data_IF_863679281756
#
_entry.id   IF_863679281756
#
_cell.length_a   1.000
_cell.length_b   1.000
_cell.length_c   1.000
_cell.angle_alpha   90.00
_cell.angle_beta   90.00
_cell.angle_gamma   90.00
#
_symmetry.space_group_name_H-M   'P 1'
#
loop_
_entity.id
_entity.type
_entity.pdbx_description
1 polymer ?
#
# COMPACT_ATOMS: atom_id res chain seq x y z
N UNK A 1 32.96 -3.61 -26.07
CA UNK A 1 31.19 -3.60 -26.62
C UNK A 1 30.70 -4.45 -26.36
N UNK A 2 30.27 -4.57 -24.59
CA UNK A 2 28.69 -5.76 -24.37
C UNK A 2 27.60 -5.35 -24.59
N UNK A 3 27.03 -6.43 -26.04
CA UNK A 3 25.50 -6.02 -26.18
C UNK A 3 24.99 -6.15 -25.15
N UNK A 4 23.82 -5.09 -25.02
CA UNK A 4 23.01 -4.22 -24.34
C UNK A 4 21.98 -5.30 -24.86
N UNK A 5 21.82 -6.83 -24.09
CA UNK A 5 20.73 -7.62 -24.36
C UNK A 5 19.62 -7.01 -23.33
N UNK A 6 18.57 -6.16 -23.89
CA UNK A 6 17.29 -5.79 -22.79
C UNK A 6 17.03 -7.24 -22.30
N UNK A 7 16.97 -7.18 -21.13
CA UNK A 7 16.47 -8.63 -20.37
C UNK A 7 15.05 -7.93 -20.32
N UNK A 8 14.18 -8.95 -20.64
CA UNK A 8 12.38 -8.75 -20.84
C UNK A 8 12.26 -8.60 -18.94
N UNK A 9 10.85 -8.95 -18.58
CA UNK A 9 10.65 -9.11 -17.44
C UNK A 9 10.32 -10.87 -17.49
N UNK A 10 10.08 -11.40 -18.24
CA UNK A 10 9.85 -12.86 -18.45
C UNK A 10 11.68 -13.65 -18.45
N UNK A 11 12.28 -13.06 -18.96
CA UNK A 11 13.91 -13.07 -18.83
C UNK A 11 14.42 -13.31 -17.53
N UNK A 12 13.73 -12.30 -17.45
CA UNK A 12 13.97 -12.14 -15.24
C UNK A 12 13.83 -12.98 -14.48
N UNK A 13 11.97 -13.53 -14.91
CA UNK A 13 11.98 -14.82 -13.88
C UNK A 13 12.27 -15.78 -13.81
N UNK A 14 12.42 -16.26 -15.62
CA UNK A 14 13.21 -17.36 -16.10
C UNK A 14 14.83 -17.58 -15.10
N UNK A 15 15.69 -16.57 -15.27
CA UNK A 15 16.86 -16.23 -15.09
C UNK A 15 16.76 -16.44 -13.57
N UNK A 16 15.75 -16.23 -13.02
CA UNK A 16 15.84 -16.46 -11.02
C UNK A 16 15.06 -17.88 -10.84
N UNK A 17 14.41 -18.28 -11.78
CA UNK A 17 14.18 -20.36 -11.88
C UNK A 17 15.59 -21.10 -12.11
N UNK A 18 16.28 -20.80 -13.07
CA UNK A 18 17.39 -21.33 -12.91
C UNK A 18 18.29 -21.80 -12.58
N UNK A 19 17.88 -21.36 -11.69
CA UNK A 19 19.22 -21.51 -10.14
C UNK A 19 18.81 -22.44 -9.87
N UNK A 20 17.63 -22.87 -9.41
CA UNK A 20 17.37 -24.15 -8.70
C UNK A 20 16.93 -25.53 -9.28
N UNK A 21 18.12 -25.95 -10.19
CA UNK A 21 18.31 -27.09 -11.17
C UNK A 21 18.83 -28.25 -9.82
N UNK A 22 17.76 -28.24 -9.13
CA UNK A 22 17.82 -29.74 -8.61
C UNK A 22 16.31 -30.47 -8.26
N UNK A 23 15.61 -30.43 -9.55
CA UNK A 23 14.43 -31.60 -9.20
C UNK A 23 13.42 -31.35 -9.23
N UNK A 24 13.28 -30.41 -8.02
CA UNK A 24 11.69 -29.83 -7.37
C UNK A 24 11.65 -28.58 -7.47
N UNK A 25 10.39 -27.59 -8.23
CA UNK A 25 9.98 -26.18 -8.23
C UNK A 25 9.82 -25.77 -6.92
N UNK A 26 10.64 -25.43 -6.28
CA UNK A 26 9.94 -24.81 -4.89
C UNK A 26 9.50 -23.20 -5.29
N UNK A 27 8.02 -23.63 -5.25
CA UNK A 27 6.70 -22.84 -5.57
C UNK A 27 6.58 -21.72 -4.46
N UNK A 28 7.23 -22.03 -3.23
CA UNK A 28 7.07 -20.96 -2.13
C UNK A 28 8.21 -19.88 -2.84
N UNK A 29 9.12 -20.10 -3.27
CA UNK A 29 10.36 -19.00 -3.24
C UNK A 29 9.93 -18.56 -4.91
N UNK A 30 9.93 -19.30 -5.86
CA UNK A 30 8.78 -18.79 -6.72
C UNK A 30 8.12 -17.68 -6.70
N UNK A 31 7.11 -17.89 -5.72
CA UNK A 31 6.21 -17.06 -5.29
C UNK A 31 6.45 -15.50 -4.93
N UNK A 32 7.46 -16.01 -3.97
CA UNK A 32 8.17 -14.58 -3.49
C UNK A 32 8.99 -13.84 -4.39
N UNK A 33 9.84 -14.22 -4.78
CA UNK A 33 10.70 -14.24 -6.03
C UNK A 33 9.64 -12.85 -7.33
N UNK A 34 8.64 -13.52 -7.72
CA UNK A 34 7.81 -13.24 -8.36
C UNK A 34 7.35 -11.83 -7.75
N UNK A 35 6.72 -12.04 -6.77
CA UNK A 35 6.33 -10.87 -6.18
C UNK A 35 7.23 -9.59 -5.93
N UNK A 36 8.71 -9.67 -5.81
CA UNK A 36 9.49 -8.56 -5.84
C UNK A 36 9.36 -8.36 -7.02
N UNK A 37 9.18 -8.74 -7.96
CA UNK A 37 8.94 -8.41 -9.35
C UNK A 37 7.97 -7.24 -9.68
N UNK A 38 6.38 -7.61 -8.92
CA UNK A 38 5.36 -7.18 -8.71
C UNK A 38 5.56 -6.10 -8.47
N UNK A 39 6.48 -5.96 -7.38
CA UNK A 39 6.43 -4.69 -6.43
C UNK A 39 7.07 -3.29 -7.24
N UNK A 40 8.42 -3.87 -8.08
CA UNK A 40 8.89 -2.90 -9.21
C UNK A 40 7.83 -2.58 -9.74
N UNK A 41 7.76 -3.54 -10.31
CA UNK A 41 6.61 -3.35 -11.56
C UNK A 41 5.43 -2.16 -11.37
N UNK A 42 4.68 -2.30 -9.88
CA UNK A 42 4.03 -1.73 -9.82
C UNK A 42 4.05 0.06 -9.39
N UNK A 43 5.19 -0.39 -8.27
CA UNK A 43 6.51 1.19 -8.18
C UNK A 43 6.43 1.88 -9.64
N UNK A 44 6.83 0.94 -10.39
CA UNK A 44 7.49 1.79 -11.93
C UNK A 44 6.44 2.01 -12.72
N UNK A 45 5.60 1.57 -12.70
CA UNK A 45 4.35 1.52 -14.07
C UNK A 45 3.32 2.18 -13.45
N UNK A 46 2.79 2.21 -12.11
CA UNK A 46 1.85 2.50 -11.55
C UNK A 46 1.90 3.75 -10.77
N UNK A 47 3.02 3.86 -10.29
CA UNK A 47 3.58 5.10 -9.50
C UNK A 47 4.64 6.19 -9.86
N UNK A 48 5.02 5.92 -11.38
CA UNK A 48 5.96 6.23 -11.86
C UNK A 48 7.58 6.43 -11.20
N UNK A 49 7.71 5.67 -10.32
CA UNK A 49 9.19 5.27 -9.87
C UNK A 49 10.59 4.52 -10.94
N UNK A 50 11.44 5.42 -10.95
CA UNK A 50 12.68 5.05 -11.70
C UNK A 50 13.46 4.37 -10.84
N UNK A 51 13.43 2.95 -11.11
CA UNK A 51 14.49 2.18 -10.73
C UNK A 51 15.94 1.91 -10.70
N UNK A 52 17.09 2.13 -10.12
CA UNK A 52 18.08 2.03 -10.74
C UNK A 52 18.42 1.38 -11.66
N UNK A 53 19.03 1.68 -12.47
CA UNK A 53 19.64 1.29 -14.22
C UNK A 53 20.11 -0.65 -14.04
N UNK A 54 20.33 -1.03 -13.20
CA UNK A 54 21.20 -2.09 -13.13
C UNK A 54 20.32 -3.05 -12.06
N UNK A 55 18.97 -2.72 -11.90
CA UNK A 55 18.42 -3.23 -11.05
C UNK A 55 18.40 -4.69 -11.26
N UNK A 56 17.83 -5.46 -12.53
CA UNK A 56 17.64 -6.82 -13.27
C UNK A 56 19.18 -7.59 -12.98
N UNK A 57 20.09 -6.83 -13.45
CA UNK A 57 21.48 -7.64 -12.82
C UNK A 57 21.39 -7.55 -11.64
N UNK A 58 21.29 -7.31 -10.87
CA UNK A 58 21.71 -7.32 -8.92
C UNK A 58 20.90 -8.25 -8.54
N UNK A 59 19.83 -8.08 -8.48
CA UNK A 59 18.20 -8.72 -8.34
C UNK A 59 19.37 -10.68 -9.16
N UNK A 60 19.51 -10.90 -10.26
CA UNK A 60 19.78 -11.98 -10.87
C UNK A 60 21.48 -12.59 -10.44
N UNK A 61 22.15 -11.29 -10.07
CA UNK A 61 23.80 -12.02 -8.96
C UNK A 61 23.42 -12.37 -7.74
N UNK A 62 22.51 -11.39 -7.51
CA UNK A 62 22.56 -12.03 -5.39
C UNK A 62 21.52 -13.28 -5.76
N UNK A 63 20.48 -13.53 -6.33
CA UNK A 63 19.82 -14.93 -6.24
C UNK A 63 20.99 -15.62 -6.51
N UNK A 64 22.00 -15.98 -8.09
CA UNK A 64 23.22 -16.90 -7.80
C UNK A 64 23.84 -17.00 -7.00
N UNK A 65 24.02 -15.77 -6.05
CA UNK A 65 25.48 -15.60 -4.62
C UNK A 65 24.74 -16.15 -3.77
N UNK A 66 23.34 -16.62 -3.78
CA UNK A 66 22.43 -16.62 -2.38
C UNK A 66 22.78 -15.27 -1.50
N UNK A 67 23.37 -14.20 -2.09
CA UNK A 67 23.18 -12.83 -1.04
C UNK A 67 21.72 -12.66 -0.15
N UNK A 68 21.80 -12.08 1.02
CA UNK A 68 20.58 -11.25 1.29
C UNK A 68 20.55 -10.07 1.44
N UNK A 69 19.52 -8.89 1.92
CA UNK A 69 19.54 -7.72 1.92
C UNK A 69 19.96 -6.93 0.89
N UNK A 70 19.60 -7.69 -0.23
CA UNK A 70 19.42 -7.14 -1.52
C UNK A 70 18.54 -6.01 -1.52
N UNK A 71 19.17 -4.87 -2.78
CA UNK A 71 18.42 -3.67 -2.27
C UNK A 71 18.36 -3.06 -3.83
N UNK A 72 17.40 -2.65 -4.06
CA UNK A 72 16.82 -2.03 -5.07
C UNK A 72 16.53 -0.45 -4.64
N UNK A 73 17.10 0.32 -5.31
CA UNK A 73 16.53 2.04 -5.14
C UNK A 73 15.31 2.59 -6.65
N UNK A 74 14.75 2.92 -6.16
CA UNK A 74 13.84 3.35 -6.76
C UNK A 74 13.78 5.27 -6.30
N UNK A 75 13.33 6.23 -7.24
CA UNK A 75 12.98 7.46 -7.68
C UNK A 75 11.81 8.09 -7.92
N UNK A 76 11.34 8.80 -7.90
CA UNK A 76 10.26 9.48 -8.29
C UNK A 76 10.30 10.72 -7.86
N UNK A 77 11.30 11.93 -8.52
CA UNK A 77 11.83 13.37 -8.34
C UNK A 77 10.29 14.26 -8.29
N UNK A 78 9.69 13.97 -8.84
CA UNK A 78 8.02 14.35 -9.31
C UNK A 78 7.45 14.86 -8.05
N UNK A 79 7.14 13.53 -7.48
CA UNK A 79 6.99 13.65 -5.95
C UNK A 79 7.80 13.83 -4.86
N UNK A 80 8.62 14.08 -5.18
CA UNK A 80 9.73 14.08 -4.39
C UNK A 80 10.14 13.02 -3.27
N UNK A 81 10.32 11.47 -3.52
CA UNK A 81 9.74 10.00 -3.29
C UNK A 81 11.17 9.27 -3.25
N UNK A 82 11.83 8.64 -2.62
CA UNK A 82 12.85 8.08 -2.22
C UNK A 82 12.21 6.67 -1.75
N UNK A 83 12.94 5.00 -2.75
CA UNK A 83 12.33 4.09 -1.98
C UNK A 83 13.57 3.38 -2.31
N UNK A 84 13.89 2.67 -1.26
CA UNK A 84 15.08 1.20 -1.19
C UNK A 84 13.98 -0.18 -0.84
N UNK A 85 13.96 -0.38 -1.54
CA UNK A 85 12.98 -1.89 -1.95
C UNK A 85 14.53 -2.69 -1.36
N UNK A 86 13.80 -3.23 -0.27
CA UNK A 86 15.02 -4.45 -0.02
C UNK A 86 14.21 -5.92 0.05
N UNK A 87 14.70 -6.90 -0.34
CA UNK A 87 14.72 -8.16 -0.77
C UNK A 87 15.70 -9.05 0.77
N UNK A 88 14.98 -10.12 1.52
CA UNK A 88 15.50 -10.66 2.57
C UNK A 88 16.45 -9.65 3.49
N UNK A 89 15.89 -8.34 3.94
CA UNK A 89 16.95 -7.99 4.64
C UNK A 89 16.52 -8.02 6.04
N UNK A 90 17.67 -8.16 6.95
CA UNK A 90 17.48 -8.65 8.32
C UNK A 90 17.29 -7.34 9.02
N UNK A 91 16.33 -7.17 10.02
CA UNK A 91 15.63 -6.34 10.97
C UNK A 91 16.43 -6.38 12.08
N UNK A 92 16.80 -5.57 12.56
CA UNK A 92 17.20 -5.17 14.28
C UNK A 92 17.45 -6.47 15.49
N UNK A 93 16.25 -6.93 15.48
CA UNK A 93 15.70 -8.20 15.85
C UNK A 93 16.51 -9.68 15.38
N UNK A 94 17.12 -9.44 14.15
CA UNK A 94 17.69 -10.39 13.49
C UNK A 94 16.89 -11.64 12.54
N UNK A 95 15.54 -10.76 12.48
CA UNK A 95 14.21 -12.13 11.82
C UNK A 95 14.44 -11.09 10.68
N UNK A 96 13.72 -11.71 9.80
CA UNK A 96 13.98 -11.55 8.45
C UNK A 96 12.16 -11.68 7.05
N UNK A 97 11.60 -10.53 7.06
CA UNK A 97 10.93 -10.71 5.99
C UNK A 97 11.22 -10.32 4.87
N UNK A 98 10.05 -11.57 3.49
CA UNK A 98 10.43 -10.96 2.60
C UNK A 98 11.30 -9.81 1.72
N UNK A 99 10.28 -9.02 1.89
CA UNK A 99 10.53 -7.64 1.46
C UNK A 99 10.51 -6.21 2.64
N UNK A 100 10.84 -5.04 2.76
CA UNK A 100 10.78 -4.05 2.73
C UNK A 100 11.06 -2.70 2.32
N UNK A 101 10.03 -2.01 2.50
CA UNK A 101 10.21 -0.23 1.51
C UNK A 101 10.64 0.63 2.57
N UNK A 102 11.94 0.88 2.89
CA UNK A 102 12.18 1.48 3.67
C UNK A 102 12.12 3.36 2.09
N UNK A 103 11.46 3.85 3.15
CA UNK A 103 11.20 5.06 2.28
C UNK A 103 11.57 6.47 2.83
N UNK A 104 12.29 7.48 1.86
CA UNK A 104 12.64 9.32 2.57
C UNK A 104 11.56 9.76 1.46
N UNK A 105 10.92 10.57 1.81
CA UNK A 105 10.15 11.37 1.71
C UNK A 105 10.53 13.01 1.82
N UNK A 106 9.70 14.20 1.32
CA UNK A 106 10.09 15.61 1.62
C UNK A 106 8.46 16.19 1.38
N UNK A 107 8.87 17.19 2.41
CA UNK A 107 7.78 17.91 2.46
C UNK A 107 7.50 19.14 0.76
N UNK A 108 5.93 19.68 0.95
CA UNK A 108 5.45 20.23 -0.11
C UNK A 108 5.56 21.69 0.74
N UNK A 109 6.68 22.28 1.04
CA UNK A 109 6.43 23.64 1.63
C UNK A 109 7.04 24.65 0.56
N UNK A 110 6.03 25.21 0.48
CA UNK A 110 6.34 26.47 -0.47
C UNK A 110 8.02 27.32 0.21
N UNK A 111 8.20 27.14 1.44
CA UNK A 111 9.05 28.46 2.00
C UNK A 111 10.38 28.13 1.80
N UNK A 112 10.41 26.58 1.01
CA UNK A 112 11.58 26.30 0.55
C UNK A 112 12.55 25.33 1.82
N UNK A 113 12.17 24.82 3.13
CA UNK A 113 12.03 23.66 3.64
C UNK A 113 11.96 22.66 3.23
N UNK A 114 13.10 21.69 3.02
CA UNK A 114 13.18 20.61 2.49
C UNK A 114 12.96 19.70 3.73
N UNK A 115 12.07 19.04 4.56
CA UNK A 115 12.37 18.69 5.74
C UNK A 115 11.91 16.94 4.89
N UNK A 116 12.91 16.59 5.78
CA UNK A 116 13.39 14.82 5.22
C UNK A 116 12.33 14.38 6.45
N UNK A 117 11.62 12.95 5.33
CA UNK A 117 10.31 12.37 6.31
C UNK A 117 11.02 11.21 6.20
N UNK A 118 10.65 9.79 7.03
CA UNK A 118 11.31 8.65 7.03
C UNK A 118 10.07 7.39 7.34
N UNK A 119 9.52 6.71 6.41
CA UNK A 119 8.34 5.52 6.98
C UNK A 119 9.72 4.39 6.55
N UNK A 120 9.06 3.04 7.11
CA UNK A 120 8.98 1.57 6.26
C UNK A 120 8.39 1.29 6.16
N UNK A 121 7.94 0.13 5.51
CA UNK A 121 6.94 -0.83 4.87
C UNK A 121 7.08 -2.33 4.91
N UNK A 122 6.94 -3.07 5.61
CA UNK A 122 6.89 -4.63 5.75
C UNK A 122 6.12 -5.63 5.08
N UNK A 123 6.42 -6.33 4.05
CA UNK A 123 5.63 -6.93 3.53
C UNK A 123 6.34 -9.02 3.37
N UNK A 124 5.53 -9.73 4.04
CA UNK A 124 6.20 -11.17 3.26
C UNK A 124 5.34 -11.77 2.72
N UNK A 125 5.49 -12.67 1.89
CA UNK A 125 4.87 -13.16 1.07
C UNK A 125 4.44 -14.86 1.80
N UNK A 126 3.66 -15.18 1.17
CA UNK A 126 3.22 -16.76 1.60
C UNK A 126 2.30 -17.85 0.69
N UNK A 127 2.68 -18.38 -0.24
CA UNK A 127 2.67 -19.33 -0.62
C UNK A 127 1.45 -20.34 -0.04
N UNK A 128 0.08 -20.16 0.66
CA UNK A 128 0.20 -21.04 1.15
C UNK A 128 -1.93 -20.92 0.56
N UNK A 129 -2.70 -22.09 0.41
CA UNK A 129 -3.54 -22.49 0.11
C UNK A 129 -4.88 -22.31 1.76
N UNK A 130 -6.20 -21.98 0.97
CA UNK A 130 -7.01 -21.83 2.53
C UNK A 130 -6.66 -22.69 3.40
N UNK A 131 -6.97 -24.49 3.15
CA UNK A 131 -6.28 -25.11 4.52
C UNK A 131 -5.07 -24.88 5.13
N UNK A 132 -3.96 -24.34 4.63
CA UNK A 132 -2.55 -24.18 5.40
C UNK A 132 -2.75 -22.84 6.07
N UNK A 133 -3.63 -21.80 5.37
CA UNK A 133 -4.18 -20.74 6.76
C UNK A 133 -4.91 -21.27 7.51
N UNK A 134 -5.83 -22.05 7.33
CA UNK A 134 -6.86 -22.44 8.57
C UNK A 134 -6.03 -23.14 9.68
N UNK A 135 -5.19 -23.97 9.43
CA UNK A 135 -3.87 -24.55 10.22
C UNK A 135 -3.13 -23.88 11.07
N UNK A 136 -2.82 -23.01 10.22
CA UNK A 136 -2.17 -21.54 10.96
C UNK A 136 -2.91 -21.09 11.61
N UNK A 137 -4.44 -21.19 11.79
CA UNK A 137 -5.18 -20.44 13.02
C UNK A 137 -5.71 -19.60 11.92
N UNK A 138 -6.08 -19.52 10.62
CA UNK A 138 -6.52 -18.28 9.65
C UNK A 138 -5.50 -17.09 9.44
N UNK A 139 -5.94 -16.27 8.92
CA UNK A 139 -5.56 -14.93 7.97
C UNK A 139 -4.97 -13.93 9.44
N UNK A 140 -5.81 -13.45 10.04
CA UNK A 140 -5.60 -12.82 11.89
C UNK A 140 -4.38 -13.06 12.14
N UNK A 141 -4.60 -14.65 12.39
CA UNK A 141 -3.48 -15.21 13.27
C UNK A 141 -2.00 -15.30 12.41
N UNK A 142 -2.10 -15.25 11.29
CA UNK A 142 -0.80 -15.35 10.68
C UNK A 142 -0.40 -13.80 10.49
N UNK A 143 -0.77 -12.96 10.59
CA UNK A 143 -0.86 -11.23 10.31
C UNK A 143 -0.08 -10.93 11.44
N UNK A 144 -0.76 -11.39 12.76
CA UNK A 144 -0.28 -11.15 14.59
C UNK A 144 1.04 -12.02 14.50
N UNK A 145 1.54 -13.10 14.05
CA UNK A 145 2.59 -13.77 14.20
C UNK A 145 4.08 -13.18 13.29
N UNK A 146 3.27 -12.72 12.05
CA UNK A 146 4.49 -11.60 11.54
C UNK A 146 4.57 -10.13 12.47
N UNK A 147 3.23 -9.45 12.79
CA UNK A 147 3.22 -8.38 13.20
C UNK A 147 4.08 -8.63 14.38
N UNK A 148 3.68 -9.06 15.30
CA UNK A 148 3.88 -9.01 17.16
C UNK A 148 4.63 -9.94 17.34
N UNK A 149 4.47 -11.53 16.91
CA UNK A 149 5.31 -12.55 17.00
C UNK A 149 6.33 -12.55 16.87
N UNK A 150 6.78 -12.54 15.49
CA UNK A 150 8.36 -11.66 14.96
C UNK A 150 8.56 -10.27 14.90
N UNK A 151 7.85 -9.68 15.47
CA UNK A 151 8.39 -8.29 16.00
C UNK A 151 8.67 -7.37 14.38
N UNK A 152 7.98 -7.96 13.41
CA UNK A 152 8.31 -7.46 12.10
C UNK A 152 7.58 -5.63 12.41
N UNK A 153 7.01 -5.25 13.04
CA UNK A 153 6.44 -4.05 13.25
C UNK A 153 7.20 -3.17 13.96
N UNK A 154 8.60 -3.62 14.90
CA UNK A 154 9.46 -3.31 15.50
C UNK A 154 8.97 -2.18 15.64
N UNK A 155 7.73 -2.91 16.84
CA UNK A 155 7.44 -2.49 18.04
C UNK A 155 5.99 -1.17 17.37
N UNK A 156 5.24 -1.73 17.02
CA UNK A 156 4.29 -0.85 16.45
C UNK A 156 4.69 0.46 15.24
N UNK A 157 6.20 0.50 15.29
CA UNK A 157 6.50 1.22 14.31
C UNK A 157 5.98 1.29 12.69
N UNK A 158 5.77 0.31 12.58
CA UNK A 158 6.25 0.26 10.88
C UNK A 158 4.80 -0.95 10.85
N UNK A 159 4.30 -0.43 9.52
CA UNK A 159 2.92 -1.62 8.98
C UNK A 159 3.56 -2.64 8.77
N UNK A 160 3.14 -3.79 8.62
CA UNK A 160 2.86 -5.32 8.37
C UNK A 160 1.94 -5.59 7.83
N UNK A 161 2.46 -6.64 6.06
CA UNK A 161 1.27 -7.02 5.06
C UNK A 161 1.58 -8.14 4.67
N UNK A 162 0.54 -8.88 4.56
CA UNK A 162 0.42 -10.70 4.05
C UNK A 162 0.71 -10.36 2.60
N UNK A 163 1.41 -10.93 1.46
CA UNK A 163 0.82 -10.98 0.32
C UNK A 163 0.79 -12.60 0.30
N UNK A 164 -0.12 -12.71 -0.67
CA UNK A 164 -0.53 -14.42 -0.64
C UNK A 164 -1.43 -14.97 -1.99
N UNK A 165 -1.65 -15.84 -2.63
CA UNK A 165 -2.19 -16.03 -3.60
C UNK A 165 -4.18 -17.08 -3.55
N UNK A 166 -4.25 -17.06 -2.65
CA UNK A 166 -5.23 -17.38 -1.43
C UNK A 166 -6.56 -16.69 -1.71
N UNK A 167 -7.37 -17.13 -2.91
CA UNK A 167 -8.50 -16.24 -3.55
C UNK A 167 -9.58 -16.04 -2.64
N UNK A 168 -9.61 -17.34 -1.79
CA UNK A 168 -10.99 -17.55 -0.92
C UNK A 168 -10.79 -17.62 0.51
N UNK A 169 -9.29 -16.85 1.11
CA UNK A 169 -8.76 -16.89 2.03
C UNK A 169 -9.79 -15.95 2.89
N UNK A 170 -10.59 -14.48 2.52
CA UNK A 170 -11.47 -14.49 3.03
C UNK A 170 -13.54 -14.48 3.06
N UNK A 171 -13.79 -15.11 4.11
CA UNK A 171 -15.11 -16.07 3.93
C UNK A 171 -16.03 -14.72 4.06
N UNK A 172 -15.94 -13.58 4.05
CA UNK A 172 -17.21 -12.55 4.17
C UNK A 172 -16.30 -11.29 3.72
N UNK A 173 -17.22 -10.74 3.28
CA UNK A 173 -16.63 -9.52 2.18
C UNK A 173 -16.35 -8.02 3.54
N UNK A 174 -14.95 -7.69 3.51
CA UNK A 174 -14.59 -6.79 5.05
C UNK A 174 -15.54 -5.63 4.52
N UNK A 175 -15.41 -5.24 3.16
CA UNK A 175 -15.75 -3.81 3.25
C UNK A 175 -17.36 -3.68 2.17
N UNK A 176 -17.99 -3.09 1.60
CA UNK A 176 -18.89 -3.22 0.50
C UNK A 176 -18.44 -3.38 -1.23
N UNK A 177 -16.90 -2.75 -0.95
CA UNK A 177 -15.89 -2.58 -1.90
C UNK A 177 -15.55 -4.08 -2.70
N UNK A 178 -15.54 -4.12 -3.95
CA UNK A 178 -15.62 -5.42 -4.52
C UNK A 178 -13.96 -6.04 -3.94
N UNK A 179 -12.91 -5.41 -3.79
CA UNK A 179 -11.79 -5.78 -3.07
C UNK A 179 -12.04 -6.24 -2.22
N UNK A 180 -12.38 -5.99 -1.18
CA UNK A 180 -13.02 -6.37 0.38
C UNK A 180 -12.86 -8.39 0.44
N UNK A 181 -13.31 -8.13 -1.01
CA UNK A 181 -13.42 -9.88 -1.36
C UNK A 181 -12.10 -10.77 -0.92
N UNK A 182 -11.37 -10.16 -1.16
CA UNK A 182 -9.71 -10.77 -1.64
C UNK A 182 -8.67 -10.17 -0.90
N UNK A 183 -9.07 -9.28 -0.15
CA UNK A 183 -8.03 -8.04 0.32
C UNK A 183 -8.36 -7.62 1.80
N UNK A 184 -7.58 -7.69 2.65
CA UNK A 184 -7.96 -6.74 3.86
C UNK A 184 -6.82 -5.62 4.15
N UNK A 185 -6.85 -4.34 4.00
CA UNK A 185 -5.90 -3.43 4.25
C UNK A 185 -5.64 -2.90 6.03
N UNK A 186 -6.64 -3.79 6.66
CA UNK A 186 -6.62 -3.32 8.12
C UNK A 186 -7.50 -1.70 8.13
N UNK A 187 -8.39 -1.44 7.43
CA UNK A 187 -9.63 -0.57 7.18
C UNK A 187 -10.69 -0.91 8.19
N UNK A 188 -10.72 -1.89 8.95
CA UNK A 188 -11.99 -2.21 9.92
C UNK A 188 -12.07 -3.63 11.17
N UNK A 189 -13.07 -3.38 11.61
CA UNK A 189 -12.67 -4.33 12.43
C UNK A 189 -13.15 -5.97 11.66
N UNK A 190 -12.61 -7.15 11.70
CA UNK A 190 -12.72 -8.77 11.33
C UNK A 190 -13.56 -9.23 12.46
N UNK A 191 -14.46 -9.88 12.12
CA UNK A 191 -15.18 -11.21 13.50
C UNK A 191 -15.12 -10.49 14.86
N UNK A 192 -15.69 -9.02 14.98
CA UNK A 192 -16.34 -8.05 16.22
C UNK A 192 -14.93 -8.27 17.03
N UNK A 193 -14.03 -8.10 16.54
CA UNK A 193 -12.77 -8.61 17.42
C UNK A 193 -12.13 -7.19 18.26
N UNK A 194 -13.23 -6.25 18.78
CA UNK A 194 -12.68 -4.64 19.20
C UNK A 194 -11.81 -4.09 18.21
N UNK A 195 -10.71 -4.96 18.07
CA UNK A 195 -9.34 -4.07 17.85
C UNK A 195 -8.96 -3.34 16.45
N UNK A 196 -9.00 -2.22 16.31
CA UNK A 196 -9.25 -1.68 14.59
C UNK A 196 -7.65 -1.74 14.38
N UNK A 197 -7.02 -1.92 13.19
CA UNK A 197 -5.55 -1.93 12.83
C UNK A 197 -4.97 -0.77 12.06
N UNK A 198 -6.38 0.65 11.96
CA UNK A 198 -5.53 1.60 11.58
C UNK A 198 -4.90 1.49 10.15
N UNK A 199 -4.94 0.61 9.42
CA UNK A 199 -3.96 0.25 8.43
C UNK A 199 -2.34 -0.27 8.39
N UNK A 200 -2.12 -0.52 10.14
CA UNK A 200 -0.84 -1.07 10.59
C UNK A 200 -0.95 -2.49 10.08
N UNK A 201 -1.62 -3.33 9.84
CA UNK A 201 -1.41 -4.64 9.26
C UNK A 201 -2.70 -5.23 8.70
N UNK A 202 -2.28 -5.87 7.84
CA UNK A 202 -3.41 -6.79 7.01
C UNK A 202 -3.08 -7.78 5.96
N UNK A 203 -3.96 -8.50 4.84
CA UNK A 203 -3.39 -8.90 4.21
C UNK A 203 -4.10 -9.18 2.70
N UNK A 204 -2.90 -8.88 1.57
CA UNK A 204 -3.12 -8.43 0.02
C UNK A 204 -3.29 -9.68 -0.82
N UNK A 205 -4.61 -10.30 -1.55
CA UNK A 205 -4.79 -11.23 -2.95
C UNK A 205 -3.38 -10.35 -3.79
N UNK A 206 -2.31 -11.46 -4.28
CA UNK A 206 -2.43 -11.34 -5.60
C UNK A 206 -1.65 -12.33 -5.89
N UNK A 207 -1.88 -13.04 -6.97
CA UNK A 207 -2.26 -14.44 -7.42
C UNK A 207 -1.33 -14.37 -8.37
N UNK A 208 -0.26 -15.24 -9.72
CA UNK A 208 0.25 -14.83 -11.04
C UNK A 208 -0.55 -15.58 -11.78
N UNK A 209 -1.69 -16.39 -11.60
CA UNK A 209 -2.36 -17.16 -12.53
C UNK A 209 -3.55 -16.02 -12.36
N UNK A 210 -4.44 -15.39 -11.75
CA UNK A 210 -5.68 -14.65 -11.60
C UNK A 210 -5.44 -13.05 -12.65
N UNK A 211 -5.82 -13.33 -13.81
CA UNK A 211 -5.42 -11.86 -14.73
C UNK A 211 -6.86 -10.88 -14.85
N UNK A 212 -7.63 -11.23 -13.75
CA UNK A 212 -8.98 -10.31 -13.46
C UNK A 212 -8.37 -9.07 -12.36
N UNK A 213 -7.45 -9.59 -11.38
CA UNK A 213 -7.17 -8.75 -10.26
C UNK A 213 -5.57 -8.18 -10.72
N UNK A 214 -4.81 -8.06 -11.19
CA UNK A 214 -3.28 -8.15 -11.89
C UNK A 214 -3.10 -7.64 -11.24
N UNK A 215 -2.76 -6.48 -10.27
CA UNK A 215 -1.61 -5.64 -9.23
C UNK A 215 -2.54 -4.92 -8.54
N UNK A 216 -3.91 -4.57 -8.63
CA UNK A 216 -5.11 -3.94 -8.43
C UNK A 216 -4.72 -3.89 -6.46
N UNK A 217 -5.12 -4.61 -6.24
CA UNK A 217 -4.89 -5.29 -4.58
C UNK A 217 -3.80 -4.49 -4.07
N UNK A 218 -2.30 -4.85 -4.92
CA UNK A 218 -0.79 -4.62 -4.51
C UNK A 218 -0.57 -3.25 -4.92
N UNK A 219 -1.19 -2.43 -6.34
CA UNK A 219 -1.41 -1.30 -6.34
C UNK A 219 -2.40 -0.32 -4.89
N UNK A 220 -3.05 -0.70 -4.65
CA UNK A 220 -4.64 -0.13 -3.31
C UNK A 220 -3.58 -0.25 -2.68
N UNK A 221 -2.55 -1.43 -2.22
CA UNK A 221 -1.78 -1.23 -0.73
C UNK A 221 -0.75 -0.48 -0.83
N UNK A 222 -0.02 -0.34 -1.64
CA UNK A 222 1.41 0.60 -1.85
C UNK A 222 0.44 1.90 -1.98
N UNK A 223 -0.66 2.24 -2.50
CA UNK A 223 -0.71 3.99 -2.77
C UNK A 223 -1.39 4.12 -1.50
N UNK A 224 -1.99 3.08 -0.42
CA UNK A 224 -2.67 3.71 1.08
C UNK A 224 -1.14 3.34 1.57
N UNK A 225 -0.09 2.73 1.72
CA UNK A 225 1.12 3.15 2.06
C UNK A 225 1.40 4.91 2.02
N UNK A 226 1.70 5.31 0.56
CA UNK A 226 2.25 6.55 -0.31
C UNK A 226 1.15 7.28 -0.21
N UNK A 227 -0.18 7.19 0.49
CA UNK A 227 -0.79 8.57 0.43
C UNK A 227 -1.36 8.47 1.88
N UNK A 228 -1.60 7.74 2.97
CA UNK A 228 -2.31 7.55 3.84
C UNK A 228 -0.41 7.50 4.93
N UNK A 229 -0.18 6.43 5.00
CA UNK A 229 0.73 6.18 6.23
C UNK A 229 2.31 7.19 6.39
N UNK A 230 2.49 8.36 5.44
CA UNK A 230 3.65 8.95 5.15
C UNK A 230 3.67 9.52 6.63
N UNK A 231 3.16 10.04 7.52
CA UNK A 231 2.59 11.14 8.29
C UNK A 231 1.66 10.35 9.17
N UNK A 232 1.63 11.29 10.12
CA UNK A 232 0.39 10.86 11.63
C UNK A 232 -0.62 11.70 10.57
N UNK A 233 -1.61 10.32 10.97
CA UNK A 233 -3.32 11.11 10.71
C UNK A 233 -3.98 11.56 11.02
N UNK A 234 -3.53 12.03 12.00
CA UNK A 234 -4.06 13.79 13.01
C UNK A 234 -4.31 14.87 12.08
N UNK A 235 -5.26 15.29 11.77
CA UNK A 235 -5.20 16.80 11.41
C UNK A 235 -5.44 17.85 12.15
N UNK A 236 -5.82 17.92 13.79
CA UNK A 236 -6.01 18.91 14.11
C UNK A 236 -5.53 20.49 14.12
N UNK A 237 -4.28 20.13 14.17
CA UNK A 237 -3.63 20.87 14.28
C UNK A 237 -2.76 21.90 12.64
N UNK A 238 -3.64 21.09 11.61
CA UNK A 238 -3.19 21.41 10.20
C UNK A 238 -4.22 22.49 9.65
N UNK A 239 -4.04 23.25 9.00
CA UNK A 239 -4.74 24.42 8.46
C UNK A 239 -5.87 23.78 7.27
N UNK A 240 -5.80 22.63 7.19
CA UNK A 240 -7.35 21.77 5.78
C UNK A 240 -6.35 20.55 5.92
N UNK A 241 -7.11 19.18 5.39
CA UNK A 241 -6.78 17.67 5.89
C UNK A 241 -5.67 17.30 4.39
N UNK A 242 -5.57 18.04 3.28
CA UNK A 242 -4.15 17.77 2.63
C UNK A 242 -3.04 17.13 3.41
N UNK A 243 -2.39 16.04 2.38
CA UNK A 243 -0.97 15.57 3.35
C UNK A 243 0.42 16.74 3.37
N UNK A 244 1.18 16.62 4.41
CA UNK A 244 2.37 17.89 3.92
C UNK A 244 3.36 16.93 2.71
N UNK A 245 3.03 15.77 2.20
CA UNK A 245 3.87 15.24 1.07
C UNK A 245 3.08 15.88 0.01
N UNK A 246 3.72 15.65 -0.95
CA UNK A 246 3.40 16.04 -2.40
C UNK A 246 2.44 15.02 -2.95
N UNK A 247 1.12 15.69 -3.28
CA UNK A 247 -0.04 14.45 -3.42
C UNK A 247 0.28 13.69 -4.79
N UNK A 248 -0.01 12.31 -4.86
CA UNK A 248 0.43 11.53 -6.06
C UNK A 248 -0.50 10.87 -6.40
N UNK A 249 -1.13 10.65 -7.88
CA UNK A 249 -2.07 9.66 -8.17
C UNK A 249 -2.55 8.61 -7.09
N UNK A 250 -3.34 7.38 -6.96
CA UNK A 250 -3.13 6.38 -6.86
C UNK A 250 -2.83 5.50 -7.84
N UNK A 251 -3.62 5.74 -9.01
CA UNK A 251 -4.35 5.56 -10.29
C UNK A 251 -3.04 5.24 -11.21
N UNK A 252 -2.19 6.53 -11.21
CA UNK A 252 -1.33 6.45 -12.28
C UNK A 252 0.45 7.51 -11.63
N UNK A 253 0.12 7.58 -10.57
CA UNK A 253 1.46 8.20 -9.74
C UNK A 253 1.92 9.40 -10.16
N UNK A 254 1.31 10.15 -10.95
CA UNK A 254 1.44 11.20 -11.51
C UNK A 254 1.16 12.62 -10.08
N UNK A 255 2.38 13.37 -9.80
CA UNK A 255 1.79 14.44 -8.90
C UNK A 255 1.18 15.96 -9.77
N UNK A 256 0.99 15.57 -11.29
CA UNK A 256 -0.07 16.94 -11.99
C UNK A 256 -1.70 16.38 -11.58
N UNK A 257 -1.58 17.36 -10.03
CA UNK A 257 -2.92 17.31 -9.50
C UNK A 257 -3.66 18.39 -9.31
N UNK A 258 -4.59 19.08 -9.74
CA UNK A 258 -5.26 20.19 -9.45
C UNK A 258 -6.22 20.59 -8.60
N UNK A 259 -6.68 21.51 -7.87
CA UNK A 259 -7.65 21.60 -6.73
C UNK A 259 -8.80 21.73 -7.17
N UNK A 260 -9.94 21.42 -7.06
CA UNK A 260 -11.22 21.62 -7.57
C UNK A 260 -12.15 22.73 -6.17
N UNK A 261 -12.92 23.45 -6.99
CA UNK A 261 -13.60 24.23 -5.79
C UNK A 261 -14.76 23.24 -5.67
N UNK A 262 -15.23 23.28 -4.25
CA UNK A 262 -15.80 22.90 -3.30
C UNK A 262 -17.05 23.71 -3.37
N UNK A 263 -18.54 23.07 -3.54
CA UNK A 263 -19.64 24.25 -2.60
C UNK A 263 -19.49 24.05 -1.25
N UNK A 264 -19.67 25.11 -0.60
CA UNK A 264 -19.72 25.26 0.74
C UNK A 264 -21.02 24.32 1.67
N UNK A 265 -21.92 23.53 0.95
CA UNK A 265 -23.33 23.26 1.61
C UNK A 265 -23.58 21.85 0.47
N UNK A 266 -23.79 20.86 1.31
CA UNK A 266 -24.88 20.09 0.31
C UNK A 266 -26.40 19.87 0.81
N UNK A 267 -27.13 18.92 0.41
CA UNK A 267 -28.74 18.74 1.38
C UNK A 267 -28.35 17.11 1.55
N UNK A 268 -28.65 17.05 3.03
CA UNK A 268 -28.03 15.50 3.67
C UNK A 268 -29.49 15.12 2.92
N UNK A 269 -29.66 13.67 3.28
CA UNK A 269 -30.59 12.54 3.02
C UNK A 269 -32.28 13.31 3.58
N UNK A 270 -32.21 13.96 4.62
CA UNK A 270 -33.47 14.36 4.98
C UNK A 270 -33.81 15.62 4.26
N UNK A 271 -33.17 15.83 3.55
CA UNK A 271 -33.22 17.66 2.58
C UNK A 271 -32.44 19.00 2.96
N UNK A 272 -31.91 18.55 4.37
CA UNK A 272 -32.08 20.12 5.12
C UNK A 272 -30.33 20.12 4.52
N UNK A 273 -29.90 21.38 4.56
CA UNK A 273 -29.06 22.29 4.50
C UNK A 273 -27.65 21.67 5.34
N UNK A 274 -26.69 21.46 4.63
CA UNK A 274 -25.45 21.53 6.04
C UNK A 274 -24.29 21.87 5.16
N UNK A 275 -24.03 22.49 5.75
CA UNK A 275 -22.49 23.17 5.77
C UNK A 275 -21.15 22.45 5.70
N UNK A 276 -20.30 22.41 4.74
CA UNK A 276 -19.12 21.31 4.67
C UNK A 276 -18.16 21.90 5.67
N UNK A 277 -17.36 20.95 6.02
CA UNK A 277 -15.94 21.83 6.82
C UNK A 277 -15.17 22.28 5.59
N UNK A 278 -14.52 23.29 6.37
CA UNK A 278 -13.61 24.81 5.26
C UNK A 278 -12.50 23.43 5.26
N UNK A 279 -11.94 22.28 5.96
CA UNK A 279 -10.97 21.67 5.97
C UNK A 279 -10.91 20.64 5.02
N UNK A 280 -11.76 20.21 4.14
CA UNK A 280 -11.38 19.64 3.48
C UNK A 280 -10.84 19.64 1.84
N UNK A 281 -10.07 18.81 1.40
CA UNK A 281 -9.44 19.28 0.42
C UNK A 281 -9.99 18.16 -0.92
N UNK A 282 -10.22 19.09 -2.30
CA UNK A 282 -10.97 18.33 -3.15
C UNK A 282 -9.56 18.55 -4.69
N UNK A 283 -9.15 17.09 -4.85
CA UNK A 283 -8.27 17.52 -5.85
C UNK A 283 -8.66 16.19 -7.17
N UNK A 284 -7.93 16.55 -8.48
CA UNK A 284 -8.09 15.99 -9.47
C UNK A 284 -7.27 15.46 -10.44
N UNK A 285 -6.34 14.16 -10.68
CA UNK A 285 -5.19 14.17 -11.19
C UNK A 285 -5.37 14.40 -12.70
N UNK A 286 -4.50 15.53 -13.22
CA UNK A 286 -4.59 16.24 -14.35
C UNK A 286 -4.31 15.55 -15.88
N UNK A 287 -3.67 13.97 -15.18
CA UNK A 287 -3.30 12.88 -16.32
C UNK A 287 -4.39 11.82 -16.60
N UNK A 288 -5.24 11.26 -15.54
CA UNK A 288 -5.93 9.87 -15.65
C UNK A 288 -7.37 10.59 -14.90
N UNK A 289 -7.97 12.19 -14.38
CA UNK A 289 -8.88 12.16 -14.05
C UNK A 289 -9.55 11.62 -12.77
N UNK A 290 -8.33 10.95 -12.11
CA UNK A 290 -9.00 10.51 -10.98
C UNK A 290 -8.84 11.63 -9.81
N UNK A 291 -10.45 11.36 -9.36
CA UNK A 291 -10.41 12.42 -8.31
C UNK A 291 -9.61 11.68 -7.08
N UNK A 292 -9.21 12.80 -5.92
CA UNK A 292 -8.66 12.13 -4.48
C UNK A 292 -9.54 13.17 -3.65
N UNK A 293 -9.90 13.15 -2.45
CA UNK A 293 -10.61 13.69 -0.98
C UNK A 293 -10.04 13.71 -0.17
N UNK A 294 -9.29 14.69 0.28
CA UNK A 294 -8.88 14.81 1.50
C UNK A 294 -10.11 15.37 2.73
N UNK A 295 -10.44 14.58 3.69
CA UNK A 295 -11.16 14.84 4.82
C UNK A 295 -10.47 14.38 6.06
N UNK A 296 -11.54 14.54 7.22
CA UNK A 296 -10.99 13.72 8.69
C UNK A 296 -12.41 13.16 9.17
N UNK A 297 -11.98 12.45 10.12
CA UNK A 297 -13.18 11.52 11.07
C UNK A 297 -13.93 12.99 12.03
N UNK A 298 -15.48 12.55 11.67
CA UNK A 298 -16.28 13.22 12.64
C UNK A 298 -16.53 13.37 14.34
N UNK A 299 -15.58 11.79 14.30
CA UNK A 299 -15.85 12.12 15.72
C UNK A 299 -14.63 12.91 16.51
N UNK A 300 -15.24 13.52 17.52
CA UNK A 300 -14.47 14.40 18.21
C UNK A 300 -12.84 13.80 18.73
N UNK A 301 -13.04 12.58 19.01
CA UNK A 301 -12.35 11.73 19.46
C UNK A 301 -10.71 11.58 18.47
N UNK A 302 -10.77 11.59 17.62
CA UNK A 302 -10.09 10.79 16.83
C UNK A 302 -9.18 11.97 15.53
N UNK A 303 -10.31 12.69 14.63
CA UNK A 303 -9.95 14.01 13.62
C UNK A 303 -9.12 13.02 13.03
N UNK A 304 -9.29 12.10 12.48
CA UNK A 304 -7.97 11.17 11.55
C UNK A 304 -8.29 11.76 10.08
N UNK A 305 -7.53 11.79 9.35
CA UNK A 305 -7.52 12.01 7.77
C UNK A 305 -7.96 10.72 7.45
N UNK A 306 -9.09 11.17 6.77
CA UNK A 306 -9.63 9.81 5.12
C UNK A 306 -9.24 10.32 3.86
N UNK A 307 -8.53 9.38 3.03
CA UNK A 307 -8.22 9.83 1.91
C UNK A 307 -9.56 8.88 0.82
N UNK A 308 -10.49 9.39 -0.03
CA UNK A 308 -11.13 8.85 -0.52
C UNK A 308 -10.69 8.96 -2.07
N UNK A 309 -9.95 7.98 -3.19
CA UNK A 309 -9.19 7.59 -4.24
C UNK A 309 -10.65 7.19 -5.12
N UNK A 310 -11.79 8.05 -5.13
CA UNK A 310 -13.06 7.41 -5.61
C UNK A 310 -13.54 6.28 -5.31
N UNK A 311 -14.30 5.42 -6.26
CA UNK A 311 -15.05 4.33 -5.32
C UNK A 311 -13.85 3.01 -5.98
N UNK A 312 -13.33 2.74 -6.76
CA UNK A 312 -12.37 1.95 -7.22
C UNK A 312 -11.30 1.76 -6.36
N UNK A 313 -10.36 3.22 -6.00
CA UNK A 313 -8.97 3.00 -5.48
C UNK A 313 -8.81 3.43 -4.06
N UNK A 314 -9.91 3.38 -3.66
CA UNK A 314 -10.41 3.68 -1.61
C UNK A 314 -10.09 2.08 -1.12
N UNK A 315 -8.58 2.76 -0.41
CA UNK A 315 -9.02 1.69 0.54
C UNK A 315 -9.23 1.72 2.02
N UNK A 316 -9.80 2.69 2.57
CA UNK A 316 -10.89 2.53 3.70
C UNK A 316 -12.39 2.08 3.14
N UNK A 317 -12.75 1.90 3.87
CA UNK A 317 -14.02 0.76 3.54
C UNK A 317 -15.01 1.76 3.70
N UNK A 318 -15.64 2.33 2.05
CA UNK A 318 -16.82 3.04 2.15
C UNK A 318 -18.39 2.47 0.85
N UNK A 319 -18.87 3.31 1.30
CA UNK A 319 -20.55 3.02 1.04
C UNK A 319 -20.50 4.17 -0.14
N UNK A 320 -20.72 3.20 -1.29
CA UNK A 320 -21.75 4.13 -2.53
C UNK A 320 -21.14 4.99 -3.34
N UNK A 321 -21.93 5.68 -4.20
CA UNK A 321 -21.50 6.51 -5.52
C UNK A 321 -21.06 7.91 -4.39
N UNK A 322 -21.58 7.99 -3.09
CA UNK A 322 -21.29 9.68 -2.45
C UNK A 322 -19.92 9.77 -2.24
N UNK A 323 -19.27 10.66 -2.24
CA UNK A 323 -17.70 11.09 -2.82
C UNK A 323 -16.84 10.84 -1.64
N UNK A 324 -17.51 11.23 -0.54
CA UNK A 324 -16.85 10.83 1.06
C UNK A 324 -17.42 9.81 2.42
N UNK A 325 -17.91 9.13 1.85
CA UNK A 325 -18.78 7.87 2.81
C UNK A 325 -17.76 7.09 3.13
N UNK A 326 -16.92 7.64 3.78
CA UNK A 326 -15.58 6.20 4.61
C UNK A 326 -15.70 6.50 5.73
N UNK A 327 -15.70 5.07 6.45
CA UNK A 327 -15.05 4.81 7.87
C UNK A 327 -13.65 4.98 8.32
N UNK A 328 -13.56 5.79 9.52
CA UNK A 328 -12.25 5.63 9.84
C UNK A 328 -11.74 4.32 10.31
N UNK A 329 -10.52 4.12 10.07
CA UNK A 329 -10.10 3.05 10.39
C UNK A 329 -9.44 3.09 11.90
N UNK A 330 -9.59 4.18 12.12
CA UNK A 330 -9.07 4.15 14.15
C UNK A 330 -10.44 4.02 15.01
N UNK A 331 -11.64 4.39 14.32
CA UNK A 331 -12.64 4.32 15.55
C UNK A 331 -13.64 3.87 14.98
N UNK A 332 -14.02 3.53 13.72
CA UNK A 332 -14.89 2.92 12.70
C UNK A 332 -15.96 3.75 12.72
N UNK A 333 -15.79 5.16 12.98
CA UNK A 333 -16.90 6.40 13.12
C UNK A 333 -16.88 7.06 11.26
N UNK A 334 -17.73 7.41 10.64
CA UNK A 334 -17.64 7.67 9.76
C UNK A 334 -17.41 9.19 9.73
N UNK A 335 -16.80 10.12 8.20
CA UNK A 335 -15.88 10.86 8.52
C UNK A 335 -17.05 12.16 8.59
N UNK A 336 -16.16 13.49 8.90
CA UNK A 336 -16.77 14.73 9.02
C UNK A 336 -17.13 15.01 7.97
N UNK A 337 -18.01 15.98 7.45
CA UNK A 337 -18.74 16.76 6.31
C UNK A 337 -18.53 17.57 6.08
#
# INVERSE_FOLDING_TARGET
MRDITKLTDDELLLNLEQIDDMGLVNMPLLYERWTLIQLILVLKNSFRFVPQKDWKYKLIEAVKSNKTDINVNLTNDEAKRYISLWYEKSLSNNKRPDFILDLTWFSNNIDGTTERHFKRFVLDAKFYDKLTFDKAGGMLSKINELFDGKNYSENNSNPVFLIHPCNNLIEYPITAQLWGKHSFLGELNINDDANLFSHDRGAVFLSPIDRSLYSDELQRLLGMFLQYKLEDAKTSDLDNDSSLAVPICIRCGSSDVKNLKKTTRYRNRHGDWVERTPKSVWMQCCKCEQLQIYNHCASDKSSTRLIKNGLYWSYHSARALEPFNMKCPSCGEWGAW
#
